data_IF_185091534645
#
_entry.id   IF_185091534645
#
_cell.length_a   1.000
_cell.length_b   1.000
_cell.length_c   1.000
_cell.angle_alpha   90.00
_cell.angle_beta   90.00
_cell.angle_gamma   90.00
#
_symmetry.space_group_name_H-M   'P 1'
#
loop_
_entity.id
_entity.type
_entity.pdbx_description
1 polymer ?
#
# COMPACT_ATOMS: atom_id res chain seq x y z
N UNK A 1 9.85 43.60 0.36
CA UNK A 1 10.71 42.07 0.62
C UNK A 1 10.38 41.12 1.40
N UNK A 2 10.05 39.82 0.48
CA UNK A 2 9.67 38.87 0.95
C UNK A 2 10.66 38.30 1.10
N UNK A 3 11.78 37.81 1.94
CA UNK A 3 12.32 36.26 2.25
C UNK A 3 11.95 35.16 1.40
N UNK A 4 12.13 34.59 0.25
CA UNK A 4 12.03 33.25 -0.47
C UNK A 4 13.27 32.62 0.43
N UNK A 5 12.24 31.64 1.29
CA UNK A 5 13.48 30.34 1.83
C UNK A 5 13.23 29.43 1.00
N UNK A 6 14.73 29.23 0.59
CA UNK A 6 15.22 28.09 0.20
C UNK A 6 14.99 26.72 0.84
N UNK A 7 14.14 26.05 1.04
CA UNK A 7 13.81 24.84 1.01
C UNK A 7 15.54 23.87 1.00
N UNK A 8 16.25 23.71 1.95
CA UNK A 8 17.57 23.26 1.81
C UNK A 8 17.34 21.64 1.86
N UNK A 9 15.95 20.90 2.10
CA UNK A 9 15.93 19.94 2.11
C UNK A 9 15.73 19.00 0.54
N UNK A 10 15.45 19.42 -0.81
CA UNK A 10 15.76 19.62 -1.82
C UNK A 10 17.22 19.26 -2.41
N UNK A 11 18.13 18.88 -1.99
CA UNK A 11 19.67 18.79 -2.29
C UNK A 11 20.08 17.48 -1.97
N UNK A 12 19.77 16.88 -0.70
CA UNK A 12 19.72 15.72 -0.42
C UNK A 12 18.87 14.88 -0.54
N UNK A 13 18.51 13.42 -1.17
CA UNK A 13 17.37 12.77 -1.33
C UNK A 13 17.10 12.10 0.21
N UNK A 14 15.52 11.61 0.21
CA UNK A 14 15.24 11.36 1.53
C UNK A 14 16.06 9.76 1.46
N UNK A 15 16.27 9.68 2.78
CA UNK A 15 17.15 8.38 2.82
C UNK A 15 16.11 7.51 3.39
N UNK A 16 16.72 6.30 3.60
CA UNK A 16 15.58 4.99 4.66
C UNK A 16 15.46 6.09 5.94
N UNK A 17 14.20 5.40 6.18
CA UNK A 17 13.62 5.81 7.98
C UNK A 17 12.78 4.54 8.18
N UNK A 18 13.25 4.65 9.70
CA UNK A 18 12.41 3.73 10.58
C UNK A 18 11.18 4.44 11.55
N UNK A 19 10.46 5.30 11.29
CA UNK A 19 9.63 6.37 11.78
C UNK A 19 8.84 5.44 13.25
N UNK A 20 8.97 4.54 13.59
CA UNK A 20 8.57 3.24 14.50
C UNK A 20 8.89 2.12 14.07
N UNK A 21 9.40 1.72 15.37
CA UNK A 21 9.88 0.39 15.26
C UNK A 21 8.96 -0.45 14.26
N UNK A 22 9.48 -1.45 13.49
CA UNK A 22 9.30 -2.40 12.72
C UNK A 22 8.62 -2.12 11.43
N UNK A 23 8.45 0.00 11.02
CA UNK A 23 8.35 0.44 10.07
C UNK A 23 9.39 0.81 9.29
N UNK A 24 9.49 0.88 8.19
CA UNK A 24 10.71 0.76 7.01
C UNK A 24 10.41 1.76 5.94
N UNK A 25 10.31 3.14 5.70
CA UNK A 25 10.31 4.15 4.50
C UNK A 25 11.33 3.86 3.80
N UNK A 26 11.34 3.53 2.76
CA UNK A 26 12.26 3.64 1.15
C UNK A 26 11.72 4.97 0.43
N UNK A 27 11.98 5.90 0.55
CA UNK A 27 11.83 6.96 -0.33
C UNK A 27 12.53 6.26 -1.78
N UNK A 28 11.70 7.04 -2.66
CA UNK A 28 11.95 7.00 -4.20
C UNK A 28 12.65 5.47 -4.94
N UNK A 29 11.80 4.23 -3.95
CA UNK A 29 12.49 3.06 -4.30
C UNK A 29 12.20 2.30 -5.36
N UNK A 30 10.99 2.53 -5.99
CA UNK A 30 11.03 2.54 -7.55
C UNK A 30 10.97 3.70 -7.87
N UNK A 31 12.13 3.11 -9.26
CA UNK A 31 12.15 4.43 -10.16
C UNK A 31 11.36 4.15 -11.52
N UNK A 32 11.51 5.76 -12.28
CA UNK A 32 10.77 5.84 -13.43
C UNK A 32 10.24 4.49 -14.25
N UNK A 33 11.02 3.79 -14.22
CA UNK A 33 10.56 2.44 -15.28
C UNK A 33 9.46 2.11 -14.68
N UNK A 34 10.17 1.86 -13.10
CA UNK A 34 9.47 0.67 -12.64
C UNK A 34 7.80 1.25 -12.40
N UNK A 35 8.01 2.31 -12.34
CA UNK A 35 6.49 2.91 -11.75
C UNK A 35 5.45 3.08 -12.96
N UNK A 36 6.09 3.56 -13.89
CA UNK A 36 5.58 3.03 -15.59
C UNK A 36 5.07 1.81 -15.73
N UNK A 37 5.60 1.04 -15.28
CA UNK A 37 5.45 -0.64 -15.87
C UNK A 37 3.86 -1.19 -14.97
N UNK A 38 4.31 -0.62 -13.46
CA UNK A 38 3.44 -0.79 -12.45
C UNK A 38 1.83 -0.32 -12.85
N UNK A 39 1.84 0.99 -13.13
CA UNK A 39 0.60 1.81 -13.59
C UNK A 39 0.36 1.34 -14.59
N UNK A 40 0.86 0.88 -15.78
CA UNK A 40 0.31 -0.08 -16.51
C UNK A 40 -0.81 -1.23 -16.67
N UNK A 41 0.26 -2.20 -15.26
CA UNK A 41 -0.07 -3.37 -15.01
C UNK A 41 -1.32 -3.01 -13.94
N UNK A 42 -1.32 -1.95 -13.43
CA UNK A 42 -2.79 -1.44 -12.54
C UNK A 42 -4.06 -0.96 -13.97
N UNK A 43 -3.62 -0.90 -14.53
CA UNK A 43 -4.92 -0.40 -15.72
C UNK A 43 -5.35 -1.75 -16.37
N UNK A 44 -4.35 -2.85 -16.93
CA UNK A 44 -4.82 -4.12 -16.90
C UNK A 44 -5.82 -4.77 -15.72
N UNK A 45 -4.90 -5.17 -14.22
CA UNK A 45 -5.55 -5.35 -13.83
C UNK A 45 -7.21 -5.23 -13.16
N UNK A 46 -7.10 -3.94 -13.66
CA UNK A 46 -8.64 -2.66 -13.25
C UNK A 46 -9.79 -3.32 -14.13
N UNK A 47 -9.04 -3.72 -15.19
CA UNK A 47 -10.05 -4.13 -16.10
C UNK A 47 -11.05 -5.51 -15.75
N UNK A 48 -12.30 -5.55 -16.30
CA UNK A 48 -13.26 -6.67 -16.35
C UNK A 48 -12.50 -7.60 -16.81
N UNK A 49 -13.26 -9.11 -16.45
CA UNK A 49 -13.63 -9.51 -15.09
C UNK A 49 -12.97 -9.30 -14.02
N UNK A 50 -13.41 -9.24 -12.54
CA UNK A 50 -13.16 -9.29 -11.68
C UNK A 50 -11.58 -7.71 -11.26
N UNK A 51 -12.76 -6.83 -11.98
CA UNK A 51 -11.95 -5.25 -12.42
C UNK A 51 -12.10 -4.46 -11.00
N UNK A 52 -11.62 -3.36 -11.25
CA UNK A 52 -11.87 -2.19 -10.00
C UNK A 52 -13.09 -1.81 -9.24
N UNK A 53 -13.64 -1.99 -8.13
CA UNK A 53 -14.87 -1.87 -7.40
C UNK A 53 -14.62 -0.89 -6.58
N UNK A 54 -15.74 -0.42 -6.43
CA UNK A 54 -16.65 0.23 -4.87
C UNK A 54 -16.48 -0.57 -3.75
N UNK A 55 -15.76 -0.68 -2.69
CA UNK A 55 -16.41 -1.60 -1.30
C UNK A 55 -17.25 -1.24 -0.52
N UNK A 56 -18.00 -1.90 -0.75
CA UNK A 56 -19.49 -1.89 0.67
C UNK A 56 -18.86 -1.96 1.86
N UNK A 57 -19.33 -1.15 2.81
CA UNK A 57 -18.93 -1.46 4.31
C UNK A 57 -20.02 -2.06 5.14
N UNK A 58 -19.80 -2.91 6.00
CA UNK A 58 -20.94 -3.79 6.60
C UNK A 58 -22.14 -2.65 7.00
N UNK A 59 -21.41 -1.17 7.75
CA UNK A 59 -21.96 -0.05 8.25
C UNK A 59 -23.26 0.45 7.30
N UNK A 60 -23.08 0.25 5.88
CA UNK A 60 -23.47 0.96 4.52
C UNK A 60 -23.10 1.81 4.44
N UNK A 61 -21.42 2.31 4.55
CA UNK A 61 -21.14 3.25 4.14
C UNK A 61 -20.55 2.59 2.48
N UNK A 62 -19.70 3.18 1.75
CA UNK A 62 -18.97 2.97 0.41
C UNK A 62 -17.34 3.72 0.94
N UNK A 63 -16.24 3.37 0.36
CA UNK A 63 -15.30 3.12 0.75
C UNK A 63 -15.17 4.12 -0.99
N UNK A 64 -14.69 5.57 -0.19
CA UNK A 64 -14.11 6.55 -1.47
C UNK A 64 -13.01 5.99 -2.71
N UNK A 65 -11.89 4.96 -1.90
CA UNK A 65 -10.55 4.65 -2.60
C UNK A 65 -11.50 3.46 -3.27
N UNK A 66 -11.09 2.98 -4.55
CA UNK A 66 -11.93 1.71 -5.35
C UNK A 66 -10.71 1.00 -4.99
N UNK A 67 -10.99 -0.41 -5.12
CA UNK A 67 -10.21 -1.87 -5.57
C UNK A 67 -10.57 -2.71 -5.96
N UNK A 68 -9.08 -3.29 -6.68
CA UNK A 68 -9.11 -5.03 -7.14
C UNK A 68 -8.27 -5.20 -6.48
N UNK A 69 -8.02 -6.83 -6.51
CA UNK A 69 -7.66 -7.77 -5.45
C UNK A 69 -6.89 -8.89 -6.65
N UNK A 70 -5.55 -9.38 -6.43
CA UNK A 70 -4.90 -10.23 -6.94
C UNK A 70 -4.64 -11.30 -5.80
N UNK A 71 -4.66 -12.54 -6.43
CA UNK A 71 -4.40 -13.81 -5.56
C UNK A 71 -5.58 -14.21 -4.92
N UNK A 72 -6.13 -13.70 -3.85
CA UNK A 72 -7.24 -13.25 -3.22
C UNK A 72 -7.99 -12.23 -3.20
N UNK A 73 -9.48 -11.90 -3.31
CA UNK A 73 -10.23 -11.26 -3.33
C UNK A 73 -10.61 -10.84 -1.58
N UNK A 74 -10.31 -9.87 -1.72
CA UNK A 74 -11.07 -9.12 -0.12
C UNK A 74 -12.46 -8.39 0.09
N UNK A 75 -12.89 -8.87 0.73
CA UNK A 75 -13.91 -7.74 0.95
C UNK A 75 -13.70 -7.72 2.69
N UNK A 76 -14.59 -6.90 3.15
CA UNK A 76 -14.64 -6.40 4.52
C UNK A 76 -14.85 -7.70 5.45
N UNK A 77 -14.20 -7.93 6.01
CA UNK A 77 -13.81 -9.13 7.29
C UNK A 77 -13.54 -10.58 6.65
N UNK A 78 -12.88 -10.72 5.69
CA UNK A 78 -12.66 -12.00 4.69
C UNK A 78 -12.04 -11.94 3.47
N UNK A 79 -11.26 -12.91 3.05
CA UNK A 79 -11.24 -13.29 1.38
C UNK A 79 -11.85 -14.77 0.84
N UNK A 80 -11.85 -14.69 -0.37
CA UNK A 80 -12.49 -15.70 -1.33
C UNK A 80 -11.66 -15.88 -2.38
N UNK A 81 -12.26 -16.56 -3.09
CA UNK A 81 -11.97 -16.90 -4.73
C UNK A 81 -12.24 -16.05 -5.51
N UNK A 82 -13.14 -15.55 -5.28
CA UNK A 82 -14.25 -15.12 -6.14
C UNK A 82 -14.57 -13.80 -6.04
N UNK A 83 -14.84 -13.36 -6.36
CA UNK A 83 -15.29 -11.60 -6.14
C UNK A 83 -17.12 -11.51 -5.73
N UNK A 84 -16.97 -11.79 -4.12
CA UNK A 84 -18.46 -12.10 -3.88
C UNK A 84 -19.05 -10.67 -3.98
N UNK A 85 -18.25 -9.25 -3.85
CA UNK A 85 -18.82 -7.83 -3.52
C UNK A 85 -18.72 -7.12 -4.62
N UNK A 86 -18.44 -8.12 -6.12
CA UNK A 86 -19.02 -7.19 -7.27
C UNK A 86 -19.20 -8.37 -8.56
N UNK A 87 -18.78 -8.52 -9.53
CA UNK A 87 -19.11 -9.37 -10.88
C UNK A 87 -19.25 -10.81 -10.31
N UNK A 88 -18.85 -11.59 -9.03
CA UNK A 88 -18.99 -12.59 -9.01
C UNK A 88 -17.80 -13.73 -9.73
N UNK A 89 -16.92 -12.94 -10.37
CA UNK A 89 -15.69 -13.57 -11.38
C UNK A 89 -14.58 -14.24 -10.21
N UNK A 90 -13.94 -14.92 -10.77
CA UNK A 90 -12.63 -15.58 -10.08
C UNK A 90 -11.72 -14.39 -10.04
N UNK A 91 -11.27 -14.42 -8.83
CA UNK A 91 -10.06 -13.32 -8.84
C UNK A 91 -8.65 -13.61 -9.39
N UNK A 92 -8.21 -12.73 -9.90
CA UNK A 92 -7.00 -12.41 -10.73
C UNK A 92 -6.09 -13.38 -10.04
N UNK A 93 -5.10 -13.84 -10.98
CA UNK A 93 -4.02 -15.05 -10.15
C UNK A 93 -3.15 -13.18 -9.89
N UNK A 94 -2.50 -13.86 -8.84
CA UNK A 94 -1.14 -13.17 -8.06
C UNK A 94 -0.13 -12.76 -9.22
N UNK A 95 0.48 -11.63 -9.60
CA UNK A 95 1.35 -11.56 -10.66
C UNK A 95 2.80 -11.82 -10.10
N UNK A 96 3.13 -12.21 -11.10
CA UNK A 96 4.90 -12.87 -10.82
C UNK A 96 5.14 -11.31 -10.54
N UNK A 97 5.05 -10.18 -11.63
CA UNK A 97 5.84 -8.90 -10.93
C UNK A 97 6.06 -8.85 -9.45
N UNK A 98 4.56 -8.35 -8.52
CA UNK A 98 3.96 -7.98 -7.34
C UNK A 98 5.28 -9.09 -7.13
N UNK A 99 5.04 -10.54 -6.80
CA UNK A 99 5.84 -11.43 -5.42
C UNK A 99 7.63 -11.10 -5.96
N UNK A 100 8.10 -10.45 -7.02
CA UNK A 100 9.54 -10.47 -7.24
C UNK A 100 9.62 -8.89 -6.54
N UNK A 101 8.55 -8.03 -6.29
CA UNK A 101 8.78 -6.82 -6.06
C UNK A 101 8.81 -7.00 -4.65
N UNK A 102 7.46 -7.74 -4.18
CA UNK A 102 7.46 -7.84 -2.81
C UNK A 102 8.47 -8.57 -1.77
N UNK A 103 9.23 -9.41 -2.35
CA UNK A 103 10.35 -10.09 -1.74
C UNK A 103 11.54 -9.27 -1.95
N UNK A 104 11.76 -8.59 -2.87
CA UNK A 104 12.76 -7.64 -2.63
C UNK A 104 12.36 -6.48 -1.33
N UNK A 105 11.24 -5.62 -1.69
CA UNK A 105 11.22 -5.00 -0.50
C UNK A 105 11.05 -5.35 0.74
N UNK A 106 10.90 -7.04 1.01
CA UNK A 106 10.63 -7.67 2.80
C UNK A 106 12.38 -7.05 3.02
N UNK A 107 13.16 -7.70 1.57
CA UNK A 107 14.79 -7.95 2.13
C UNK A 107 15.42 -6.71 2.30
N UNK A 108 14.88 -5.68 1.37
CA UNK A 108 16.14 -4.44 1.52
C UNK A 108 15.00 -3.65 2.63
N UNK A 109 14.28 -3.89 3.52
CA UNK A 109 13.58 -3.34 4.93
C UNK A 109 14.16 -4.03 5.85
N UNK A 110 14.40 -5.07 6.01
CA UNK A 110 14.69 -6.35 7.26
C UNK A 110 16.17 -7.27 7.20
N UNK A 111 16.61 -7.33 5.74
CA UNK A 111 17.67 -8.14 5.06
C UNK A 111 17.65 -9.17 5.27
N UNK A 112 18.10 -10.24 4.62
CA UNK A 112 18.10 -11.33 4.36
C UNK A 112 17.63 -12.51 5.20
N UNK A 113 17.90 -11.81 6.15
CA UNK A 113 17.34 -13.15 7.27
C UNK A 113 16.49 -12.58 8.01
N UNK A 114 15.90 -11.91 7.53
CA UNK A 114 14.12 -11.52 8.32
C UNK A 114 14.05 -10.37 9.45
N UNK A 115 15.68 -10.09 9.70
CA UNK A 115 15.90 -9.58 11.33
C UNK A 115 15.41 -9.48 12.49
N UNK A 116 14.89 -10.27 12.79
CA UNK A 116 13.74 -10.78 13.33
C UNK A 116 12.25 -10.69 13.42
N UNK A 117 12.33 -10.03 12.36
CA UNK A 117 10.60 -9.70 11.93
C UNK A 117 10.01 -11.17 11.40
N UNK A 118 8.49 -11.35 12.45
CA UNK A 118 8.14 -12.69 11.78
C UNK A 118 7.45 -12.67 10.34
N UNK A 119 8.03 -13.80 9.94
CA UNK A 119 6.98 -14.15 8.35
C UNK A 119 8.40 -12.94 7.30
N UNK A 120 8.93 -12.51 7.55
CA UNK A 120 10.28 -11.86 6.14
C UNK A 120 11.31 -12.47 5.90
N UNK A 121 11.85 -13.85 6.67
CA UNK A 121 12.42 -14.75 6.28
C UNK A 121 11.48 -14.97 5.61
N UNK A 122 11.99 -15.51 4.04
CA UNK A 122 11.23 -16.43 3.19
C UNK A 122 9.57 -16.07 3.15
N UNK A 123 9.59 -14.70 3.02
CA UNK A 123 8.50 -14.40 2.69
C UNK A 123 7.86 -14.88 1.39
N UNK A 124 6.49 -15.26 1.31
CA UNK A 124 5.72 -15.85 0.17
C UNK A 124 4.64 -14.78 0.07
N UNK A 125 4.40 -13.73 -0.70
CA UNK A 125 3.31 -13.12 -1.00
C UNK A 125 2.42 -13.61 -1.91
N UNK A 126 0.81 -13.71 -1.62
CA UNK A 126 -0.35 -14.44 -2.36
C UNK A 126 -1.01 -13.63 -3.04
N UNK A 127 -1.25 -12.03 -1.68
CA UNK A 127 -2.15 -11.40 -2.02
C UNK A 127 -1.84 -9.64 -2.54
N UNK A 128 -2.23 -8.95 -3.15
CA UNK A 128 -2.47 -8.18 -3.38
C UNK A 128 -3.92 -6.70 -3.29
N UNK A 129 -3.90 -5.80 -2.92
CA UNK A 129 -4.93 -5.27 -3.16
C UNK A 129 -4.38 -3.56 -4.05
N UNK A 130 -5.05 -3.50 -4.81
CA UNK A 130 -4.75 -2.21 -5.75
C UNK A 130 -5.55 -1.03 -5.19
N UNK A 131 -5.31 -0.20 -4.64
CA UNK A 131 -5.96 1.11 -4.43
C UNK A 131 -6.18 2.24 -5.38
N UNK A 132 -6.95 2.66 -5.87
CA UNK A 132 -7.26 4.18 -6.82
C UNK A 132 -7.91 5.28 -5.53
N UNK A 133 -6.90 6.17 -5.23
CA UNK A 133 -7.77 6.97 -4.54
C UNK A 133 -7.87 8.37 -5.72
N UNK A 134 -9.09 8.66 -6.38
CA UNK A 134 -9.45 10.00 -6.68
C UNK A 134 -9.39 10.98 -5.69
N UNK A 135 -9.37 12.21 -6.59
CA UNK A 135 -9.35 13.45 -5.90
C UNK A 135 -10.44 13.38 -4.34
N UNK A 136 -9.69 14.14 -3.42
CA UNK A 136 -9.97 13.58 -2.37
C UNK A 136 -10.71 12.81 -1.76
N UNK A 137 -10.75 11.27 -2.55
CA UNK A 137 -10.68 10.04 -1.45
C UNK A 137 -9.54 10.31 -0.42
N UNK A 138 -10.05 9.19 0.73
CA UNK A 138 -9.31 8.82 2.01
C UNK A 138 -9.92 7.25 2.57
N UNK A 139 -8.58 7.28 3.38
CA UNK A 139 -9.03 5.81 4.08
C UNK A 139 -9.12 5.75 5.59
N UNK A 140 -10.10 5.65 6.11
CA UNK A 140 -9.96 5.43 8.14
C UNK A 140 -9.09 4.96 8.22
N UNK A 141 -8.65 5.16 9.94
CA UNK A 141 -7.48 4.11 10.38
C UNK A 141 -8.48 2.82 10.48
N UNK A 142 -7.74 1.32 10.24
CA UNK A 142 -8.02 0.10 10.18
C UNK A 142 -6.87 -0.88 10.66
N UNK A 143 -6.68 -1.53 10.61
CA UNK A 143 -5.84 -3.06 10.91
C UNK A 143 -5.89 -3.76 9.65
N UNK A 144 -4.67 -4.33 9.16
CA UNK A 144 -4.75 -5.42 8.16
C UNK A 144 -4.48 -6.53 9.05
N UNK A 145 -5.66 -7.94 9.46
CA UNK A 145 -5.92 -8.67 10.69
C UNK A 145 -6.61 -9.69 9.91
N UNK A 146 -6.92 -9.95 8.63
CA UNK A 146 -7.59 -11.19 7.96
C UNK A 146 -6.79 -12.20 7.24
N UNK A 147 -5.68 -12.67 7.47
CA UNK A 147 -4.39 -12.94 7.31
C UNK A 147 -3.92 -13.48 8.42
N UNK A 148 -3.79 -14.87 8.26
CA UNK A 148 -3.47 -16.22 9.00
C UNK A 148 -2.22 -16.22 9.32
N UNK A 149 -1.17 -15.08 9.03
CA UNK A 149 0.14 -14.88 9.09
C UNK A 149 0.33 -13.63 9.64
N UNK A 150 1.88 -13.13 10.63
CA UNK A 150 2.01 -12.32 11.04
C UNK A 150 3.25 -11.94 9.99
N UNK A 151 3.23 -12.25 8.69
CA UNK A 151 4.46 -11.55 8.26
C UNK A 151 3.99 -10.49 7.69
N UNK A 152 5.38 -9.46 7.11
CA UNK A 152 5.40 -7.93 6.91
C UNK A 152 4.29 -7.64 6.22
N UNK A 153 3.53 -6.15 5.72
CA UNK A 153 2.89 -5.70 4.80
C UNK A 153 3.94 -4.92 3.91
N UNK A 154 3.72 -4.62 2.43
CA UNK A 154 4.24 -4.43 1.39
C UNK A 154 3.50 -3.11 1.08
N UNK A 155 3.86 -2.02 0.94
CA UNK A 155 3.05 -1.14 0.34
C UNK A 155 3.68 0.14 -0.74
N UNK A 156 3.29 -0.22 -1.93
CA UNK A 156 3.53 0.59 -2.94
C UNK A 156 3.07 1.70 -2.93
N UNK A 157 4.11 3.12 -3.15
CA UNK A 157 3.13 4.81 -3.85
C UNK A 157 3.45 4.37 -5.24
N UNK A 158 2.46 5.22 -5.70
CA UNK A 158 2.28 5.82 -7.28
C UNK A 158 1.30 6.84 -7.64
N UNK A 159 1.86 7.96 -8.15
CA UNK A 159 0.85 8.86 -8.53
C UNK A 159 1.11 9.95 -7.18
N UNK A 160 -0.26 10.62 -6.84
CA UNK A 160 -0.44 11.81 -6.01
C UNK A 160 -0.14 11.37 -4.72
N UNK A 161 0.82 12.33 -3.73
CA UNK A 161 1.71 12.14 -2.83
C UNK A 161 -0.02 11.75 -1.54
N UNK A 162 0.23 11.09 -0.41
CA UNK A 162 -0.50 11.57 0.27
C UNK A 162 -0.07 11.38 1.74
N UNK A 163 -1.15 11.90 2.82
CA UNK A 163 -0.65 11.64 4.20
C UNK A 163 -1.18 10.33 4.54
N UNK A 164 -0.19 9.51 5.05
CA UNK A 164 -0.41 8.58 5.70
C UNK A 164 -0.50 8.14 7.05
N UNK A 165 -1.07 7.97 7.77
CA UNK A 165 -1.54 7.92 9.02
C UNK A 165 -0.79 6.88 9.65
N UNK A 166 -0.34 6.48 10.94
CA UNK A 166 0.24 5.54 11.20
C UNK A 166 0.27 5.65 13.01
N UNK A 167 -0.75 4.75 13.55
CA UNK A 167 -1.05 4.79 14.58
C UNK A 167 -0.43 3.40 15.74
N UNK A 168 -0.71 3.61 16.69
CA UNK A 168 -0.30 1.86 18.01
C UNK A 168 -1.08 0.76 17.60
N UNK A 169 -0.72 -0.35 18.13
CA UNK A 169 -1.73 -1.68 17.84
C UNK A 169 -3.06 -1.68 18.70
N UNK A 170 -3.18 -1.13 20.11
CA UNK A 170 -4.34 -1.11 21.03
C UNK A 170 -5.36 -0.41 20.68
N UNK A 171 -5.59 0.76 20.31
CA UNK A 171 -6.10 1.69 19.82
C UNK A 171 -6.28 2.80 18.42
N UNK A 172 -7.50 3.19 18.27
CA UNK A 172 -7.31 3.97 16.97
C UNK A 172 -7.36 5.49 17.59
N UNK A 173 -7.11 5.64 18.71
CA UNK A 173 -7.08 7.19 19.53
C UNK A 173 -5.86 7.32 20.02
N UNK A 174 -4.62 8.33 19.21
CA UNK A 174 -3.55 8.72 18.91
C UNK A 174 -2.77 7.92 20.09
N UNK A 175 -1.63 8.55 20.53
CA UNK A 175 -0.63 9.19 19.24
C UNK A 175 -0.78 8.77 18.13
N UNK A 176 -0.38 9.75 17.22
CA UNK A 176 -0.55 9.07 15.48
C UNK A 176 1.14 9.82 15.23
N UNK A 177 1.43 9.16 14.11
CA UNK A 177 2.72 9.76 13.32
C UNK A 177 2.01 9.81 11.90
N UNK A 178 1.89 10.97 11.35
CA UNK A 178 1.86 10.93 9.88
C UNK A 178 3.22 11.07 8.98
N UNK A 179 3.13 10.72 7.76
CA UNK A 179 4.24 10.19 6.88
C UNK A 179 3.38 10.64 5.50
N UNK A 180 4.23 11.28 4.89
CA UNK A 180 4.25 11.94 3.41
C UNK A 180 4.81 10.89 2.45
N UNK A 181 3.79 9.87 2.32
CA UNK A 181 4.21 9.20 1.01
C UNK A 181 3.58 9.82 -0.19
N UNK A 182 4.90 9.44 -1.42
CA UNK A 182 5.24 9.96 -2.18
C UNK A 182 5.11 9.21 -3.46
N UNK A 183 4.77 9.05 -4.82
CA UNK A 183 5.32 8.42 -6.29
C UNK A 183 6.58 7.74 -5.70
N UNK A 184 6.77 6.26 -6.26
CA UNK A 184 8.01 5.83 -6.14
C UNK A 184 8.54 5.06 -4.65
N UNK A 185 7.55 5.84 -3.19
CA UNK A 185 8.33 5.40 -2.31
C UNK A 185 7.15 4.19 -1.53
N UNK A 186 7.88 3.17 -1.22
CA UNK A 186 8.15 2.12 -0.60
C UNK A 186 8.00 1.74 0.55
N UNK A 187 6.63 1.54 1.77
CA UNK A 187 7.20 1.04 2.99
C UNK A 187 6.61 -0.17 3.42
N UNK A 188 7.44 -0.84 4.61
CA UNK A 188 6.82 -1.91 4.82
C UNK A 188 6.98 -2.03 6.21
N UNK A 189 5.78 -2.45 7.09
CA UNK A 189 5.72 -2.66 8.69
C UNK A 189 5.34 -4.40 8.78
N UNK A 190 5.92 -4.44 9.75
CA UNK A 190 5.80 -5.84 10.40
C UNK A 190 6.66 -5.68 11.81
N UNK A 191 6.64 -7.22 12.49
CA UNK A 191 6.86 -7.24 14.01
C UNK A 191 6.33 -6.61 14.86
N UNK A 192 6.53 -5.58 15.50
CA UNK A 192 6.24 -4.72 16.61
C UNK A 192 5.21 -3.90 15.94
N UNK A 193 4.74 -3.58 14.70
CA UNK A 193 4.19 -2.86 13.59
C UNK A 193 3.03 -3.40 13.00
N UNK A 194 2.99 -4.97 12.85
CA UNK A 194 2.24 -5.15 11.97
C UNK A 194 0.96 -4.98 11.95
N UNK A 195 0.43 -5.01 13.37
CA UNK A 195 -1.23 -4.89 13.06
C UNK A 195 -1.39 -2.96 14.16
N UNK A 196 -0.47 -2.04 13.14
CA UNK A 196 -0.74 -1.00 14.23
C UNK A 196 -1.73 -0.45 12.87
N UNK A 197 -2.48 0.42 13.65
CA UNK A 197 -3.42 0.76 13.02
C UNK A 197 -3.44 1.98 11.87
N UNK A 198 -3.48 1.99 10.90
CA UNK A 198 -2.96 3.14 9.72
C UNK A 198 -4.81 3.27 8.93
N UNK A 199 -4.07 4.97 8.46
CA UNK A 199 -5.03 5.12 7.05
C UNK A 199 -4.35 6.14 6.25
N UNK A 200 -5.33 6.75 5.49
CA UNK A 200 -5.00 7.83 4.22
C UNK A 200 -5.76 8.79 4.62
N UNK A 201 -5.41 10.09 6.08
CA UNK A 201 -6.67 10.96 5.73
C UNK A 201 -7.23 11.69 4.71
N UNK A 202 -5.90 12.01 3.91
CA UNK A 202 -5.65 12.97 2.59
C UNK A 202 -5.23 12.46 1.73
N UNK A 203 -5.15 12.71 0.31
CA UNK A 203 -4.08 12.58 -0.86
C UNK A 203 -3.65 14.35 -0.57
N UNK A 204 -2.82 14.24 -2.05
CA UNK A 204 -2.24 15.59 -2.21
C UNK A 204 -1.96 15.78 -3.83
N UNK A 205 -3.30 16.36 -4.00
CA UNK A 205 -3.71 16.46 -5.43
C UNK A 205 -2.51 17.43 -6.19
N UNK A 206 -2.47 16.74 -7.42
CA UNK A 206 -1.33 17.82 -8.55
C UNK A 206 0.11 17.08 -7.88
N UNK A 207 0.78 16.02 -7.29
CA UNK A 207 1.96 16.02 -6.81
C UNK A 207 2.34 14.81 -7.54
N UNK A 208 1.75 14.13 -8.57
CA UNK A 208 1.95 13.09 -9.71
C UNK A 208 3.00 13.58 -10.64
N UNK A 209 3.89 12.52 -11.07
CA UNK A 209 4.81 13.82 -12.35
C UNK A 209 3.77 12.62 -13.06
N UNK A 210 3.63 14.39 -14.21
CA UNK A 210 2.62 14.28 -15.23
C UNK A 210 2.89 12.72 -16.40
N UNK A 211 4.54 12.39 -16.31
CA UNK A 211 4.97 11.59 -17.57
C UNK A 211 4.29 9.90 -17.11
N UNK A 212 3.66 9.78 -15.68
CA UNK A 212 2.65 8.56 -15.27
C UNK A 212 1.68 8.35 -16.22
N UNK A 213 1.34 9.46 -16.36
CA UNK A 213 -0.04 9.63 -17.05
C UNK A 213 -1.51 9.22 -16.19
N UNK A 214 -0.94 9.03 -15.03
CA UNK A 214 -1.87 8.73 -13.55
C UNK A 214 -2.45 9.95 -13.26
N UNK A 215 -4.14 10.23 -12.57
CA UNK A 215 -4.68 10.71 -12.21
C UNK A 215 -4.92 10.45 -10.90
N UNK A 216 -4.48 11.05 -9.71
CA UNK A 216 -5.48 10.40 -8.35
C UNK A 216 -3.60 9.84 -7.67
N UNK A 217 -4.18 8.65 -7.11
CA UNK A 217 -2.96 7.91 -5.85
C UNK A 217 -3.61 6.47 -6.08
N UNK A 218 -2.25 5.92 -6.64
CA UNK A 218 -2.49 4.32 -6.74
C UNK A 218 -1.65 4.20 -5.33
N UNK A 219 -2.38 3.00 -4.64
CA UNK A 219 -1.28 1.95 -3.55
C UNK A 219 -1.50 0.64 -3.99
N UNK A 220 -0.33 -0.05 -3.89
CA UNK A 220 -0.46 -1.40 -4.02
C UNK A 220 -0.21 -1.85 -3.24
N UNK A 221 -1.32 -2.68 -2.11
CA UNK A 221 -0.89 -3.59 -0.76
C UNK A 221 -0.64 -4.57 -1.14
N UNK A 222 1.09 -5.13 -0.81
CA UNK A 222 0.82 -6.75 -0.22
C UNK A 222 1.18 -7.63 0.48
N UNK A 223 0.51 -8.31 0.66
CA UNK A 223 0.61 -9.54 2.30
C UNK A 223 0.74 -10.80 1.67
N UNK A 224 1.02 -11.58 2.80
CA UNK A 224 1.35 -12.86 2.85
C UNK A 224 -0.37 -13.50 3.32
N UNK A 225 -0.86 -14.33 2.64
CA UNK A 225 -2.15 -14.79 3.71
C UNK A 225 -2.20 -15.88 4.66
N UNK A 226 -1.33 -16.50 4.38
CA UNK A 226 -1.31 -18.10 4.89
C UNK A 226 -2.61 -18.67 4.60
N UNK A 227 -3.33 -18.56 3.43
CA UNK A 227 -4.48 -19.69 3.47
C UNK A 227 -4.45 -20.27 2.01
N UNK A 228 -3.29 -20.91 2.06
CA UNK A 228 -2.64 -21.55 0.70
C UNK A 228 -3.96 -23.38 0.70
#
# INVERSE_FOLDING_TARGET
MRGGGVFVGELFGRGREEPVPGVVLLPGWLGAAEQRELVAACREWARAPAGMRAVRLPSGGVMSARTVCLGWHWYPYGYARTVVDGDGAPVKPFPPLLDALARRAVREAYGEDGGGVAGAAGYVPDVALVNHYPHGARMGLHQDREERVDAPVVSLSLGDACVFRLGGTESRTGPWTDLELRSGDLLVFGGAARFAYHGVPRTLPGTADPELGLTGRLNITVRQSGMA
#
